data_IF_795160193650
#
_entry.id   IF_795160193650
#
_cell.length_a   1.000
_cell.length_b   1.000
_cell.length_c   1.000
_cell.angle_alpha   90.00
_cell.angle_beta   90.00
_cell.angle_gamma   90.00
#
_symmetry.space_group_name_H-M   'P 1'
#
loop_
_entity.id
_entity.type
_entity.pdbx_description
1 polymer ?
#
# COMPACT_ATOMS: atom_id res chain seq x y z
N UNK A 1 -13.94 18.32 30.88
CA UNK A 1 -12.42 19.00 31.43
C UNK A 1 -11.45 18.37 30.85
N UNK A 2 -11.38 18.13 29.97
CA UNK A 2 -10.43 17.19 29.00
C UNK A 2 -9.29 17.61 28.25
N UNK A 3 -9.21 18.58 27.55
CA UNK A 3 -8.25 19.13 26.70
C UNK A 3 -7.29 19.35 27.13
N UNK A 4 -6.26 19.70 27.91
CA UNK A 4 -5.24 19.76 28.31
C UNK A 4 -3.91 18.81 28.60
N UNK A 5 -4.64 17.30 28.81
CA UNK A 5 -4.02 16.37 28.30
C UNK A 5 -3.52 15.47 27.22
N UNK A 6 -3.91 16.38 26.55
CA UNK A 6 -4.27 15.82 24.82
C UNK A 6 -2.90 16.41 23.93
N UNK A 7 -2.59 17.77 24.65
CA UNK A 7 -1.55 18.67 23.79
C UNK A 7 -0.47 18.54 24.70
N UNK A 8 -0.21 17.60 26.22
CA UNK A 8 0.30 17.13 26.70
C UNK A 8 1.36 16.14 25.71
N UNK A 9 0.80 14.81 25.41
CA UNK A 9 1.03 14.15 24.85
C UNK A 9 1.59 13.99 23.19
N UNK A 10 0.58 15.28 23.16
CA UNK A 10 1.05 15.21 21.51
C UNK A 10 2.64 15.63 21.40
N UNK A 11 2.96 17.04 22.50
CA UNK A 11 4.43 17.12 22.71
C UNK A 11 5.25 16.35 22.74
N UNK A 12 4.71 15.40 24.00
CA UNK A 12 5.58 13.90 24.51
C UNK A 12 6.17 13.25 23.61
N UNK A 13 5.08 12.96 22.35
CA UNK A 13 5.10 12.08 21.65
C UNK A 13 6.22 12.15 20.25
N UNK A 14 5.98 14.07 19.87
CA UNK A 14 6.96 14.40 18.91
C UNK A 14 8.59 14.81 19.91
N UNK A 15 8.73 15.20 20.72
CA UNK A 15 10.00 14.55 21.73
C UNK A 15 10.36 12.85 21.52
N UNK A 16 9.96 12.33 21.53
CA UNK A 16 10.15 10.61 22.15
C UNK A 16 10.47 10.42 20.19
N UNK A 17 10.01 11.20 19.01
CA UNK A 17 9.76 10.63 18.12
C UNK A 17 11.05 10.02 17.19
N UNK A 18 12.31 10.87 17.76
CA UNK A 18 13.81 9.91 17.08
C UNK A 18 14.43 9.16 17.67
N UNK A 19 13.56 8.39 19.18
CA UNK A 19 13.78 7.18 19.78
C UNK A 19 12.84 6.39 19.51
N UNK A 20 11.66 6.75 19.08
CA UNK A 20 10.86 5.76 18.18
C UNK A 20 10.83 5.29 16.67
N UNK A 21 11.63 6.41 15.98
CA UNK A 21 12.02 5.92 14.51
C UNK A 21 13.12 5.06 14.47
N UNK A 22 13.98 5.44 15.64
CA UNK A 22 15.48 4.17 15.60
C UNK A 22 14.87 3.06 15.85
N UNK A 23 13.78 2.88 17.28
CA UNK A 23 13.79 1.71 17.36
C UNK A 23 12.45 0.58 16.20
N UNK A 24 12.14 1.67 15.35
CA UNK A 24 11.26 0.55 14.22
C UNK A 24 12.18 0.29 13.51
N UNK A 25 13.37 1.36 13.13
CA UNK A 25 14.15 0.96 12.31
C UNK A 25 15.33 -0.48 12.93
N UNK A 26 14.96 -0.56 14.32
CA UNK A 26 16.03 -1.66 14.84
C UNK A 26 14.38 -2.90 14.56
N UNK A 27 13.50 -2.66 14.79
CA UNK A 27 12.55 -3.80 14.91
C UNK A 27 11.78 -4.52 14.01
N UNK A 28 11.43 -3.52 13.01
CA UNK A 28 10.55 -3.70 11.84
C UNK A 28 11.23 -4.75 10.98
N UNK A 29 12.50 -4.36 10.56
CA UNK A 29 12.85 -5.51 9.76
C UNK A 29 13.09 -5.40 8.25
N UNK A 30 13.64 -5.96 7.51
CA UNK A 30 14.06 -5.34 6.45
C UNK A 30 12.80 -6.30 5.13
N UNK A 31 11.93 -7.91 5.90
CA UNK A 31 10.75 -7.63 5.25
C UNK A 31 9.35 -6.26 5.04
N UNK A 32 9.44 -5.74 6.80
CA UNK A 32 8.38 -5.00 6.62
C UNK A 32 8.44 -3.88 6.07
N UNK A 33 9.86 -2.92 6.18
CA UNK A 33 10.57 -1.83 5.47
C UNK A 33 10.42 -1.81 4.51
N UNK A 34 10.16 -3.12 3.13
CA UNK A 34 10.16 -3.36 2.17
C UNK A 34 8.50 -2.96 1.53
N UNK A 35 7.77 -2.62 2.65
CA UNK A 35 6.20 -2.54 2.19
C UNK A 35 6.00 -1.27 2.36
N UNK A 36 6.45 -1.01 3.69
CA UNK A 36 6.01 0.71 4.49
C UNK A 36 7.23 1.21 5.23
N UNK A 37 7.06 2.67 5.27
CA UNK A 37 7.73 3.69 5.10
C UNK A 37 8.40 3.73 6.62
N UNK A 38 9.37 3.98 7.20
CA UNK A 38 9.56 3.93 8.78
C UNK A 38 8.58 4.91 9.47
N UNK A 39 8.53 6.44 8.59
CA UNK A 39 7.58 7.32 8.77
C UNK A 39 5.93 6.60 9.07
N UNK A 40 5.49 6.09 8.11
CA UNK A 40 4.21 5.71 8.25
C UNK A 40 4.10 5.07 9.57
N UNK A 41 4.88 4.10 9.48
CA UNK A 41 4.88 3.35 10.69
C UNK A 41 5.29 3.88 12.20
N UNK A 42 5.63 5.03 11.87
CA UNK A 42 5.37 5.89 13.32
C UNK A 42 4.41 6.54 13.26
N UNK A 43 3.88 6.94 12.32
CA UNK A 43 2.50 7.86 12.13
C UNK A 43 1.62 6.81 13.04
N UNK A 44 1.47 5.55 12.44
CA UNK A 44 0.53 4.43 13.06
C UNK A 44 0.55 4.54 14.25
N UNK A 45 1.95 4.40 14.70
CA UNK A 45 2.17 4.32 16.67
C UNK A 45 1.55 5.34 17.08
N UNK A 46 1.91 6.63 16.57
CA UNK A 46 1.02 8.16 17.21
C UNK A 46 -0.37 7.50 17.65
N UNK A 47 -1.14 7.36 16.26
CA UNK A 47 -2.46 6.82 16.29
C UNK A 47 -2.90 6.18 16.83
N UNK A 48 -2.56 5.12 17.64
CA UNK A 48 -2.65 4.12 18.71
C UNK A 48 -2.26 4.54 19.74
N UNK A 49 -1.18 5.25 20.05
CA UNK A 49 -1.08 5.90 21.66
C UNK A 49 -2.35 6.87 21.88
N UNK A 50 -2.68 7.98 21.20
CA UNK A 50 -3.80 9.01 21.01
C UNK A 50 -5.53 8.37 21.28
N UNK A 51 -4.94 7.10 20.46
CA UNK A 51 -6.52 5.99 21.34
C UNK A 51 -6.39 5.63 22.31
N UNK A 52 -5.23 5.26 22.62
CA UNK A 52 -4.86 4.74 24.16
C UNK A 52 -4.86 5.18 25.33
N UNK A 53 -4.75 6.36 25.09
CA UNK A 53 -4.14 7.89 25.89
C UNK A 53 -5.02 7.65 27.18
N UNK A 54 -6.17 7.48 27.48
CA UNK A 54 -7.63 7.31 28.53
C UNK A 54 -7.24 6.15 29.45
N UNK A 55 -6.06 5.16 28.81
CA UNK A 55 -5.86 4.23 30.10
C UNK A 55 -4.36 4.04 31.06
N UNK A 56 -3.94 5.41 30.28
CA UNK A 56 -2.47 5.61 30.93
C UNK A 56 -2.69 6.92 32.17
N UNK A 57 -2.57 6.23 33.18
CA UNK A 57 -2.35 7.47 34.18
C UNK A 57 -0.44 6.91 33.97
N UNK A 58 0.00 8.50 33.91
CA UNK A 58 1.50 8.43 33.35
C UNK A 58 1.86 9.62 34.94
N UNK A 59 3.04 9.89 35.31
CA UNK A 59 3.51 10.43 36.28
C UNK A 59 4.90 11.24 35.72
N UNK A 60 6.06 10.35 35.22
CA UNK A 60 7.09 10.31 35.05
C UNK A 60 7.21 10.00 33.38
N UNK A 61 8.45 10.02 32.48
CA UNK A 61 8.55 9.93 31.03
C UNK A 61 9.45 8.93 30.84
N UNK A 62 9.77 8.09 32.00
CA UNK A 62 10.15 6.56 31.78
C UNK A 62 9.09 5.75 31.45
N UNK A 63 7.88 5.63 32.15
CA UNK A 63 6.97 5.45 31.73
C UNK A 63 6.31 5.11 30.99
N UNK A 64 6.16 6.59 30.57
CA UNK A 64 5.79 7.12 29.23
C UNK A 64 6.59 5.99 27.79
N UNK A 65 7.86 6.37 28.28
CA UNK A 65 8.76 5.83 27.33
C UNK A 65 8.26 4.32 26.98
N UNK A 66 8.30 2.87 28.10
CA UNK A 66 8.04 1.90 27.65
C UNK A 66 6.46 1.63 26.92
N UNK A 67 5.68 2.32 27.52
CA UNK A 67 4.05 2.59 26.99
C UNK A 67 4.14 2.33 25.59
N UNK A 68 4.94 3.77 24.75
CA UNK A 68 5.26 3.87 23.90
C UNK A 68 5.09 2.89 22.70
N UNK A 69 6.99 2.28 23.26
CA UNK A 69 7.64 0.68 22.89
C UNK A 69 6.73 0.08 22.68
N UNK A 70 6.37 -0.19 23.81
CA UNK A 70 5.22 -1.46 24.22
C UNK A 70 3.96 -1.64 22.92
N UNK A 71 3.24 0.25 22.53
CA UNK A 71 2.78 0.49 21.30
C UNK A 71 3.25 -0.18 20.35
N UNK A 72 4.43 0.00 19.86
CA UNK A 72 5.40 0.11 18.84
C UNK A 72 5.64 -1.36 18.48
N UNK A 73 5.93 -2.15 19.28
CA UNK A 73 6.11 -3.63 19.42
C UNK A 73 4.74 -4.28 18.70
N UNK A 74 3.82 -3.63 19.25
CA UNK A 74 2.51 -4.74 19.01
C UNK A 74 1.99 -3.83 17.95
N UNK A 75 1.97 -2.49 17.04
CA UNK A 75 1.86 -1.66 16.14
C UNK A 75 2.92 -2.73 14.87
N UNK A 76 4.10 -2.85 15.28
CA UNK A 76 4.82 -3.51 14.00
C UNK A 76 4.60 -5.04 13.70
N UNK A 77 4.31 -5.59 15.31
CA UNK A 77 3.62 -7.21 15.17
C UNK A 77 2.28 -7.12 14.20
N UNK A 78 1.67 -6.31 14.06
CA UNK A 78 0.01 -6.27 13.60
C UNK A 78 0.57 -5.78 11.93
N UNK A 79 1.50 -4.51 11.83
CA UNK A 79 1.54 -4.38 10.00
C UNK A 79 2.15 -5.75 9.53
N UNK A 80 3.50 -6.40 10.51
CA UNK A 80 4.07 -7.09 9.37
C UNK A 80 2.85 -8.80 9.39
N UNK A 81 2.17 -9.18 9.97
CA UNK A 81 0.88 -9.58 10.24
C UNK A 81 -0.48 -10.11 9.00
N UNK A 82 -0.42 -8.44 9.14
CA UNK A 82 -1.00 -7.46 8.03
C UNK A 82 -0.24 -7.86 6.48
N UNK A 83 0.84 -7.59 6.43
CA UNK A 83 1.85 -7.28 4.99
C UNK A 83 2.04 -9.14 4.55
N UNK A 84 2.25 -9.89 5.24
CA UNK A 84 2.20 -11.69 5.25
C UNK A 84 1.08 -12.11 5.03
N UNK A 85 -0.43 -11.58 5.38
CA UNK A 85 -0.84 -12.35 4.88
C UNK A 85 -1.71 -11.60 3.48
N UNK A 86 -1.54 -10.78 3.34
CA UNK A 86 -1.58 -9.70 1.86
C UNK A 86 -0.74 -10.06 1.10
N UNK A 87 1.05 -10.45 1.20
CA UNK A 87 1.47 -11.03 0.43
C UNK A 87 1.39 -12.39 -0.20
N UNK A 88 1.12 -13.17 0.58
CA UNK A 88 0.63 -14.58 -0.03
C UNK A 88 -0.47 -14.70 -1.02
N UNK A 89 -1.42 -13.97 -0.39
CA UNK A 89 -2.54 -13.72 -1.68
C UNK A 89 -1.98 -13.26 -2.83
N UNK A 90 -1.99 -11.92 -2.52
CA UNK A 90 -1.39 -10.69 -3.72
C UNK A 90 -0.28 -10.27 -4.04
N UNK A 91 0.53 -11.38 -4.15
CA UNK A 91 1.67 -11.26 -4.35
C UNK A 91 1.88 -12.19 -5.98
N UNK A 92 1.77 -13.29 -6.14
CA UNK A 92 1.15 -13.83 -7.40
C UNK A 92 0.15 -13.88 -8.25
N UNK A 93 -1.02 -12.64 -7.32
CA UNK A 93 -1.83 -12.15 -8.27
C UNK A 93 -1.52 -10.26 -9.52
N UNK A 94 -0.47 -9.71 -8.55
CA UNK A 94 0.33 -8.65 -8.92
C UNK A 94 1.50 -9.43 -10.20
N UNK A 95 2.10 -10.53 -9.63
CA UNK A 95 2.56 -10.92 -10.97
C UNK A 95 1.79 -11.25 -12.43
N UNK A 96 0.30 -11.61 -12.33
CA UNK A 96 0.00 -12.42 -13.00
C UNK A 96 -1.17 -11.29 -13.64
N UNK A 97 -1.54 -9.97 -13.02
CA UNK A 97 -1.93 -8.69 -13.47
C UNK A 97 -0.32 -7.98 -14.35
N UNK A 98 0.75 -7.96 -14.27
CA UNK A 98 1.76 -7.29 -14.15
C UNK A 98 2.26 -7.90 -15.97
N UNK A 99 1.85 -9.79 -15.80
CA UNK A 99 2.77 -10.39 -16.74
C UNK A 99 1.84 -10.09 -18.39
N UNK A 100 0.52 -9.79 -18.24
CA UNK A 100 0.18 -9.17 -19.59
C UNK A 100 0.42 -8.04 -19.61
N UNK A 101 0.88 -7.56 -20.89
CA UNK A 101 1.12 -6.61 -21.16
C UNK A 101 0.46 -5.77 -21.21
N UNK A 102 1.10 -4.69 -20.32
CA UNK A 102 1.04 -2.98 -20.33
C UNK A 102 2.06 -2.13 -19.32
N UNK A 103 2.56 -1.04 -19.48
CA UNK A 103 3.49 -0.35 -19.15
C UNK A 103 3.07 -0.64 -17.59
N UNK A 104 3.75 -1.28 -16.37
CA UNK A 104 3.50 -0.96 -15.20
C UNK A 104 4.49 0.23 -14.94
N UNK A 105 3.96 1.00 -15.01
CA UNK A 105 5.10 2.68 -14.49
C UNK A 105 5.87 2.95 -13.91
N UNK A 106 6.48 1.28 -13.44
CA UNK A 106 7.01 0.68 -12.43
C UNK A 106 7.47 -0.06 -12.72
N UNK A 107 8.25 -0.17 -13.93
CA UNK A 107 9.84 -0.91 -14.41
C UNK A 107 10.35 0.33 -14.22
N UNK A 108 11.55 0.01 -13.11
CA UNK A 108 12.62 1.19 -12.64
C UNK A 108 12.39 2.14 -12.25
N UNK A 109 11.90 2.28 -11.77
CA UNK A 109 12.48 3.69 -10.80
C UNK A 109 13.17 3.65 -9.11
N UNK A 110 14.07 3.13 -8.81
CA UNK A 110 14.83 3.02 -8.06
C UNK A 110 14.94 4.44 -6.76
N UNK A 111 14.04 4.16 -6.27
CA UNK A 111 13.50 5.24 -5.39
C UNK A 111 11.94 5.16 -4.43
N UNK A 112 11.71 6.22 -3.65
CA UNK A 112 10.52 6.38 -2.36
C UNK A 112 9.36 5.61 -3.19
N UNK A 113 9.08 6.09 -4.30
CA UNK A 113 7.51 6.14 -5.18
C UNK A 113 7.79 4.19 -5.09
N UNK A 114 8.52 3.28 -5.31
CA UNK A 114 8.10 2.28 -5.28
C UNK A 114 7.57 1.29 -4.17
N UNK A 115 7.93 1.96 -2.71
CA UNK A 115 7.20 1.02 -1.48
C UNK A 115 5.28 1.63 -1.62
N UNK A 116 5.22 2.76 -2.10
CA UNK A 116 4.01 2.92 -2.32
C UNK A 116 3.25 2.64 -3.39
N UNK A 117 3.79 2.44 -4.44
CA UNK A 117 3.67 1.74 -5.64
C UNK A 117 3.46 0.63 -5.75
N UNK A 118 4.27 -0.30 -4.82
CA UNK A 118 3.93 -1.83 -4.48
C UNK A 118 2.68 -2.27 -3.70
N UNK A 119 2.88 -1.27 -2.45
CA UNK A 119 1.43 -1.18 -1.34
C UNK A 119 -0.01 -0.88 -2.10
N UNK A 120 -0.02 0.01 -2.82
CA UNK A 120 -0.92 0.36 -3.64
C UNK A 120 -1.26 -0.71 -5.10
N UNK A 121 -0.33 -1.40 -5.22
CA UNK A 121 -0.78 -2.73 -6.56
C UNK A 121 -1.38 -3.88 -5.46
N UNK A 122 -0.86 -3.99 -4.62
CA UNK A 122 -1.56 -5.30 -3.83
C UNK A 122 -3.01 -4.89 -2.81
N UNK A 123 -3.43 -3.68 -2.75
CA UNK A 123 -4.83 -2.96 -2.20
C UNK A 123 -5.34 -3.30 -3.38
N UNK A 124 -4.78 -2.74 -4.71
CA UNK A 124 -5.83 -2.78 -5.91
C UNK A 124 -5.82 -3.90 -6.22
N UNK A 125 -5.14 -4.49 -6.81
CA UNK A 125 -5.42 -5.75 -7.19
C UNK A 125 -6.58 -6.95 -6.01
N UNK A 126 -6.04 -6.58 -4.44
CA UNK A 126 -7.18 -7.30 -3.53
C UNK A 126 -8.23 -6.92 -3.91
N UNK A 127 -8.60 -5.68 -4.07
CA UNK A 127 -10.37 -5.05 -3.89
C UNK A 127 -10.49 -5.65 -5.51
N UNK A 128 -9.75 -6.00 -6.83
CA UNK A 128 -9.97 -6.10 -7.93
C UNK A 128 -10.69 -7.47 -7.83
N UNK A 129 -10.10 -8.41 -6.98
CA UNK A 129 -10.23 -9.86 -6.86
C UNK A 129 -11.67 -9.99 -5.94
N UNK A 130 -12.27 -8.88 -5.16
CA UNK A 130 -13.42 -9.06 -4.64
C UNK A 130 -14.78 -8.63 -5.57
N UNK A 131 -14.00 -7.97 -6.21
CA UNK A 131 -15.24 -7.49 -7.52
C UNK A 131 -15.25 -9.31 -8.83
N UNK A 132 -14.91 -9.58 -8.36
CA UNK A 132 -15.07 -11.14 -9.10
C UNK A 132 -15.54 -12.39 -8.66
N UNK A 133 -16.68 -12.37 -9.40
CA UNK A 133 -17.47 -13.64 -9.25
C UNK A 133 -16.68 -14.97 -8.64
N UNK A 134 -17.42 -15.59 -7.29
CA UNK A 134 -16.79 -16.86 -6.69
C UNK A 134 -15.88 -17.79 -7.17
N UNK A 135 -16.56 -18.21 -8.39
CA UNK A 135 -16.13 -19.09 -9.24
C UNK A 135 -14.67 -18.51 -10.17
N UNK A 136 -14.91 -17.42 -10.48
CA UNK A 136 -13.43 -16.50 -11.34
C UNK A 136 -12.56 -16.45 -10.31
N UNK A 137 -12.73 -16.20 -8.89
CA UNK A 137 -11.51 -16.06 -7.52
C UNK A 137 -10.79 -17.05 -7.49
N UNK A 138 -11.61 -17.84 -7.47
CA UNK A 138 -10.90 -19.33 -7.42
C UNK A 138 -10.13 -19.65 -8.07
N UNK A 139 -10.56 -19.32 -9.65
CA UNK A 139 -9.41 -19.93 -10.52
C UNK A 139 -8.35 -19.28 -10.69
N UNK A 140 -8.36 -17.95 -10.62
CA UNK A 140 -7.36 -16.27 -10.36
C UNK A 140 -6.52 -17.25 -9.46
N UNK A 141 -7.13 -17.73 -8.05
CA UNK A 141 -5.97 -17.76 -6.85
C UNK A 141 -5.54 -19.40 -7.08
N UNK A 142 -6.16 -20.30 -7.58
CA UNK A 142 -5.34 -21.82 -8.23
C UNK A 142 -4.45 -21.32 -9.00
N UNK A 143 -4.60 -20.56 -10.19
CA UNK A 143 -3.45 -19.76 -10.70
C UNK A 143 -2.17 -19.54 -10.33
N UNK A 144 -2.63 -18.76 -9.38
CA UNK A 144 -1.65 -17.70 -8.06
C UNK A 144 -0.93 -18.70 -7.67
N UNK A 145 -1.58 -20.18 -7.26
CA UNK A 145 -1.12 -21.08 -6.37
C UNK A 145 -0.23 -21.88 -7.46
N UNK A 146 -0.15 -21.92 -8.84
CA UNK A 146 0.51 -22.89 -9.36
C UNK A 146 -0.08 -24.20 -9.73
N UNK A 147 -1.28 -24.19 -9.48
CA UNK A 147 -2.38 -25.76 -9.47
C UNK A 147 -2.65 -26.02 -10.98
N UNK A 148 -2.33 -27.20 -11.19
CA UNK A 148 -2.32 -27.45 -13.00
C UNK A 148 -3.97 -27.64 -12.81
N UNK A 149 -4.06 -27.13 -15.03
CA UNK A 149 -5.54 -27.44 -15.30
C UNK A 149 -6.19 -28.48 -15.36
N UNK A 150 -5.57 -29.64 -14.92
CA UNK A 150 -6.28 -30.86 -14.74
C UNK A 150 -7.23 -31.05 -12.92
N UNK A 151 -6.52 -30.14 -12.28
CA UNK A 151 -6.94 -30.56 -11.17
C UNK A 151 -8.11 -29.65 -10.92
N UNK A 152 -7.75 -27.83 -11.52
CA UNK A 152 -8.91 -27.07 -11.58
C UNK A 152 -9.85 -27.82 -12.34
N UNK A 153 -9.92 -28.27 -13.06
CA UNK A 153 -11.09 -29.08 -13.88
C UNK A 153 -12.04 -30.56 -13.30
N UNK A 154 -11.35 -30.65 -12.31
CA UNK A 154 -11.73 -31.85 -11.45
C UNK A 154 -12.35 -31.11 -10.37
N UNK A 155 -11.51 -29.99 -9.83
CA UNK A 155 -12.59 -29.13 -8.61
C UNK A 155 -13.94 -28.83 -9.21
N UNK A 156 -13.85 -28.36 -10.40
CA UNK A 156 -15.16 -27.42 -10.98
C UNK A 156 -15.86 -28.51 -11.24
N UNK A 157 -15.78 -29.68 -11.82
CA UNK A 157 -16.63 -30.24 -12.32
C UNK A 157 -16.97 -30.20 -13.81
N UNK A 158 -15.77 -30.01 -14.48
CA UNK A 158 -15.61 -29.47 -15.92
C UNK A 158 -14.81 -29.71 -17.08
N UNK A 159 -15.04 -29.80 -18.15
CA UNK A 159 -14.28 -30.51 -19.14
C UNK A 159 -12.94 -29.62 -19.01
N UNK A 160 -11.84 -30.39 -19.35
CA UNK A 160 -10.15 -29.41 -19.50
C UNK A 160 -10.59 -28.37 -20.70
N UNK A 161 -10.93 -28.12 -21.64
CA UNK A 161 -10.82 -27.07 -22.33
C UNK A 161 -12.13 -25.91 -21.88
N UNK A 162 -12.93 -26.11 -20.69
CA UNK A 162 -14.12 -25.59 -20.39
C UNK A 162 -13.28 -25.09 -19.53
N UNK A 163 -12.45 -25.40 -18.58
CA UNK A 163 -12.02 -24.66 -17.85
C UNK A 163 -10.74 -23.82 -18.13
N UNK A 164 -9.91 -23.93 -19.37
CA UNK A 164 -8.71 -23.68 -19.89
C UNK A 164 -9.55 -21.93 -20.24
N UNK A 165 -10.74 -21.90 -21.18
CA UNK A 165 -11.35 -20.95 -21.29
C UNK A 165 -11.68 -20.11 -19.76
N UNK A 166 -12.28 -20.52 -18.70
CA UNK A 166 -12.81 -20.60 -17.59
C UNK A 166 -11.82 -19.75 -17.29
N UNK A 167 -10.66 -20.14 -16.94
CA UNK A 167 -9.40 -19.19 -16.71
C UNK A 167 -9.27 -17.92 -17.21
N UNK A 168 -9.16 -18.38 -18.77
CA UNK A 168 -8.39 -17.32 -19.45
C UNK A 168 -9.43 -16.07 -19.25
N UNK A 169 -10.73 -16.35 -19.12
CA UNK A 169 -11.97 -15.51 -19.37
C UNK A 169 -11.59 -14.45 -17.32
N UNK A 170 -11.35 -15.45 -15.99
CA UNK A 170 -11.26 -14.59 -15.18
C UNK A 170 -10.04 -13.86 -15.33
N UNK A 171 -9.24 -14.05 -15.65
CA UNK A 171 -7.86 -13.38 -15.92
C UNK A 171 -8.12 -12.24 -16.56
N UNK A 172 -8.54 -12.23 -17.54
CA UNK A 172 -9.12 -11.07 -18.14
C UNK A 172 -10.39 -10.03 -17.48
N UNK A 173 -11.21 -10.93 -16.95
CA UNK A 173 -11.86 -9.91 -15.78
C UNK A 173 -11.11 -9.31 -14.78
N UNK A 174 -9.84 -9.69 -13.99
CA UNK A 174 -9.28 -9.26 -12.81
C UNK A 174 -8.44 -8.44 -13.84
N UNK A 175 -8.11 -8.04 -14.92
CA UNK A 175 -7.60 -7.05 -15.69
C UNK A 175 -8.29 -5.99 -15.97
N UNK A 176 -9.44 -6.35 -16.29
CA UNK A 176 -11.06 -4.90 -16.30
C UNK A 176 -11.14 -4.80 -14.59
N UNK A 177 -11.61 -5.50 -13.88
CA UNK A 177 -11.74 -5.06 -12.57
C UNK A 177 -10.29 -4.10 -11.81
N UNK A 178 -9.42 -4.48 -12.10
CA UNK A 178 -8.07 -3.78 -11.49
C UNK A 178 -7.85 -2.14 -12.61
N UNK A 179 -8.42 -2.15 -14.11
CA UNK A 179 -8.54 -0.66 -14.30
C UNK A 179 -9.42 -0.50 -14.18
N UNK A 180 -10.56 -0.61 -13.62
CA UNK A 180 -11.57 0.32 -12.60
C UNK A 180 -11.18 0.95 -11.50
N UNK A 181 -10.80 -0.20 -10.86
CA UNK A 181 -10.67 0.53 -8.92
C UNK A 181 -8.84 1.30 -9.56
N UNK A 182 -7.99 1.31 -10.33
CA UNK A 182 -6.75 2.19 -10.29
C UNK A 182 -7.23 3.17 -11.10
N UNK A 183 -8.36 3.23 -11.67
CA UNK A 183 -8.54 5.13 -12.57
C UNK A 183 -9.40 5.35 -11.32
N UNK A 184 -10.27 4.98 -10.70
CA UNK A 184 -10.93 5.75 -9.58
C UNK A 184 -10.14 6.10 -8.50
N UNK A 185 -9.05 5.35 -8.36
CA UNK A 185 -8.24 5.99 -7.17
C UNK A 185 -6.80 7.27 -7.41
N UNK A 186 -6.42 6.62 -8.81
CA UNK A 186 -5.84 8.35 -9.53
C UNK A 186 -6.25 9.65 -8.95
N UNK A 187 -5.52 10.38 -8.12
CA UNK A 187 -5.84 11.59 -8.11
C UNK A 187 -5.98 12.15 -9.26
N UNK A 188 -6.66 13.29 -9.51
CA UNK A 188 -6.06 14.19 -10.67
C UNK A 188 -4.53 14.50 -10.83
N UNK A 189 -4.05 14.24 -11.25
CA UNK A 189 -2.78 14.61 -11.49
C UNK A 189 -2.82 16.23 -11.92
N UNK A 190 -2.06 17.05 -11.18
CA UNK A 190 -2.48 18.34 -10.72
C UNK A 190 -2.66 18.90 -12.10
N UNK A 191 -2.92 19.58 -12.28
CA UNK A 191 -2.80 20.83 -13.65
C UNK A 191 -1.44 21.37 -13.93
N UNK A 192 -1.32 20.45 -15.03
CA UNK A 192 0.58 21.48 -15.01
C UNK A 192 -0.16 23.22 -15.85
N UNK A 193 0.35 23.71 -14.79
CA UNK A 193 0.16 25.50 -15.07
C UNK A 193 0.37 25.46 -16.82
N UNK A 194 -0.47 26.19 -17.44
CA UNK A 194 -0.36 26.53 -18.72
C UNK A 194 1.41 27.45 -18.24
N UNK A 195 2.40 27.72 -18.35
CA UNK A 195 3.22 29.02 -18.56
C UNK A 195 2.82 29.99 -19.55
N UNK A 196 2.51 31.10 -18.98
CA UNK A 196 1.66 32.14 -19.67
C UNK A 196 2.84 32.43 -20.45
N UNK A 197 2.55 32.44 -21.62
CA UNK A 197 2.76 33.98 -22.03
C UNK A 197 3.43 35.13 -21.91
N UNK A 198 4.71 35.12 -21.83
CA UNK A 198 5.29 36.72 -21.52
C UNK A 198 5.09 36.93 -23.14
N UNK A 199 4.39 37.53 -23.51
CA UNK A 199 4.66 38.39 -25.07
C UNK A 199 5.73 39.62 -24.24
N UNK A 200 5.95 40.50 -25.89
CA UNK A 200 6.43 41.85 -25.96
C UNK A 200 7.74 42.57 -25.44
N UNK A 201 8.61 42.72 -26.45
CA UNK A 201 9.62 43.37 -26.20
C UNK A 201 10.87 43.64 -27.47
N UNK A 202 10.36 43.48 -28.99
CA UNK A 202 10.56 43.95 -30.12
C UNK A 202 9.72 45.22 -30.62
N UNK A 203 10.87 46.62 -30.66
CA UNK A 203 11.05 46.57 -32.31
C UNK A 203 12.50 47.16 -31.92
N UNK A 204 13.07 46.82 -33.42
CA UNK A 204 14.18 47.75 -33.81
C UNK A 204 14.05 49.05 -34.20
N UNK A 205 15.30 50.25 -33.70
CA UNK A 205 15.52 50.89 -34.28
C UNK A 205 17.49 51.48 -34.25
N UNK A 206 18.12 51.00 -35.16
CA UNK A 206 18.05 52.20 -36.33
C UNK A 206 19.11 53.00 -36.20
N UNK A 207 20.04 53.28 -36.92
CA UNK A 207 20.89 54.57 -36.67
C UNK A 207 22.30 54.33 -37.19
N UNK A 208 22.83 53.90 -37.96
CA UNK A 208 24.15 54.74 -38.73
C UNK A 208 25.51 54.77 -38.06
#
# INVERSE_FOLDING_TARGET
MNQESGIDLAHLLERHRSQLLAFIRAHAGAPLLRFEAVEDLAQGVHTEALRSVERLEWRDEGPFVGWLLTIARRHLGARRDHWFALKRGGANLVRLTASGQLPLGARAATGPGTFAGRREALILVTQALELLPPRDRDLVRWTADDVPLQEQAERLGIGYDAVERARARALDRLRKAYSIVSRTRTPVEAPQRPEAEGRDGDPGSGGD
#
